data_IF_559515783219
#
_entry.id   IF_559515783219
#
_cell.length_a   1.000
_cell.length_b   1.000
_cell.length_c   1.000
_cell.angle_alpha   90.00
_cell.angle_beta   90.00
_cell.angle_gamma   90.00
#
_symmetry.space_group_name_H-M   'P 1'
#
loop_
_entity.id
_entity.type
_entity.pdbx_description
1 polymer ?
#
# COMPACT_ATOMS: atom_id res chain seq x y z
N UNK A 1 -4.82 11.61 30.99
CA UNK A 1 -4.30 12.51 30.00
C UNK A 1 -3.15 12.33 28.87
N UNK A 2 -3.31 12.51 27.66
CA UNK A 2 -2.71 12.46 26.69
C UNK A 2 -1.92 13.65 25.80
N UNK A 3 -1.05 13.90 24.96
CA UNK A 3 -0.86 14.44 24.01
C UNK A 3 -1.67 15.12 23.24
N UNK A 4 -2.46 15.90 23.01
CA UNK A 4 -3.14 16.23 21.66
C UNK A 4 -2.77 16.22 20.23
N UNK A 5 -3.42 15.45 19.31
CA UNK A 5 -2.78 15.38 17.88
C UNK A 5 -3.98 16.51 16.85
N UNK A 6 -2.87 17.13 16.03
CA UNK A 6 -3.52 18.12 15.10
C UNK A 6 -3.02 18.24 14.01
N UNK A 7 -3.91 17.17 13.00
CA UNK A 7 -2.86 17.58 11.44
C UNK A 7 -3.30 18.67 10.68
N UNK A 8 -2.29 19.03 10.10
CA UNK A 8 -2.34 20.26 8.94
C UNK A 8 -1.63 19.70 7.84
N UNK A 9 -2.84 19.69 6.58
CA UNK A 9 -2.56 19.38 5.70
C UNK A 9 -1.89 20.58 4.52
N UNK A 10 -1.35 20.56 3.70
CA UNK A 10 -0.49 21.51 2.78
C UNK A 10 -0.84 20.89 1.49
N UNK A 11 -1.53 22.05 0.24
CA UNK A 11 -1.24 21.58 -0.97
C UNK A 11 -0.23 20.92 -1.83
N UNK A 12 0.42 19.82 -2.45
CA UNK A 12 1.23 19.10 -2.68
C UNK A 12 2.56 19.84 -3.39
N UNK A 13 1.63 21.37 -4.33
CA UNK A 13 3.20 21.54 -4.94
C UNK A 13 3.72 23.12 -3.84
N UNK A 14 3.01 23.64 -3.50
CA UNK A 14 4.03 24.61 -2.33
C UNK A 14 4.22 23.61 -0.80
N UNK A 15 3.69 22.47 -0.25
CA UNK A 15 4.36 22.23 0.84
C UNK A 15 5.58 21.76 0.71
N UNK A 16 6.74 21.82 -0.07
CA UNK A 16 8.26 21.60 -0.02
C UNK A 16 8.81 23.25 0.18
N UNK A 17 7.86 24.32 0.69
CA UNK A 17 7.91 25.42 1.01
C UNK A 17 8.11 25.75 2.51
N UNK A 18 6.90 25.31 2.64
CA UNK A 18 6.56 24.95 4.31
C UNK A 18 7.40 24.35 5.08
N UNK A 19 7.78 22.99 4.45
CA UNK A 19 8.78 22.24 5.17
C UNK A 19 10.45 23.14 4.91
N UNK A 20 10.79 23.12 4.16
CA UNK A 20 11.79 24.47 4.11
C UNK A 20 11.48 25.51 4.96
N UNK A 21 10.88 26.06 5.81
CA UNK A 21 10.50 27.01 6.81
C UNK A 21 11.17 26.72 7.85
N UNK A 22 10.08 25.70 7.90
CA UNK A 22 10.40 24.50 9.41
C UNK A 22 11.83 24.55 9.16
N UNK A 23 12.54 23.83 8.58
CA UNK A 23 13.64 23.44 8.68
C UNK A 23 14.68 24.80 9.13
N UNK A 24 14.41 25.70 8.48
CA UNK A 24 14.91 26.85 8.48
C UNK A 24 14.60 27.49 10.31
N UNK A 25 13.90 27.22 10.83
CA UNK A 25 13.11 27.72 11.85
C UNK A 25 13.83 26.94 12.53
N UNK A 26 13.77 25.56 13.21
CA UNK A 26 14.24 25.05 14.05
C UNK A 26 15.30 24.35 14.13
N UNK A 27 15.95 23.89 12.85
CA UNK A 27 17.37 23.49 12.69
C UNK A 27 17.28 22.08 11.72
N UNK A 28 17.93 22.04 10.99
CA UNK A 28 18.00 21.06 9.62
C UNK A 28 18.44 19.56 10.01
N UNK A 29 18.93 19.39 11.10
CA UNK A 29 19.07 18.17 11.94
C UNK A 29 18.00 17.98 12.84
N UNK A 30 17.20 18.77 13.27
CA UNK A 30 16.03 18.28 14.45
C UNK A 30 14.45 18.31 13.29
N UNK A 31 14.51 18.76 11.93
CA UNK A 31 13.37 18.80 11.45
C UNK A 31 13.10 17.16 10.47
N UNK A 32 12.54 16.37 10.50
CA UNK A 32 12.35 14.69 9.68
C UNK A 32 11.34 14.43 8.94
N UNK A 33 11.21 14.04 7.36
CA UNK A 33 9.90 13.37 7.10
C UNK A 33 9.64 11.90 7.88
N UNK A 34 8.29 11.66 8.19
CA UNK A 34 8.28 10.40 8.39
C UNK A 34 7.92 9.37 7.41
N UNK A 35 8.20 8.07 7.54
CA UNK A 35 8.06 7.34 6.15
C UNK A 35 6.78 6.71 6.10
N UNK A 36 6.08 6.04 5.21
CA UNK A 36 5.16 5.37 4.83
C UNK A 36 5.55 3.85 4.32
N UNK A 37 5.58 2.79 5.63
CA UNK A 37 5.80 1.66 4.93
C UNK A 37 4.74 0.70 3.86
N UNK A 38 5.09 1.19 2.67
CA UNK A 38 4.65 -0.10 1.74
C UNK A 38 4.50 -1.53 2.06
N UNK A 39 3.30 -2.48 2.61
CA UNK A 39 3.33 -3.71 2.72
C UNK A 39 2.65 -4.50 1.25
N UNK A 40 3.09 -5.34 1.28
CA UNK A 40 3.08 -6.53 -0.17
C UNK A 40 1.55 -6.76 -0.09
N UNK A 41 0.51 -6.18 -1.16
CA UNK A 41 -0.47 -6.85 -1.04
C UNK A 41 -0.93 -7.95 -1.51
N UNK A 42 -1.80 -8.89 -0.94
CA UNK A 42 -2.42 -10.47 -2.05
C UNK A 42 -2.30 -9.95 -3.32
N UNK A 43 -2.50 -9.31 -4.18
CA UNK A 43 -2.19 -8.83 -5.57
C UNK A 43 -0.90 -9.11 -5.55
N UNK A 44 -0.20 -7.92 -5.17
CA UNK A 44 1.13 -7.49 -5.93
C UNK A 44 1.74 -9.09 -5.76
N UNK A 45 1.93 -9.97 -4.49
CA UNK A 45 2.66 -10.89 -4.24
C UNK A 45 2.14 -12.11 -5.38
N UNK A 46 0.94 -12.31 -6.23
CA UNK A 46 0.64 -13.40 -6.60
C UNK A 46 1.20 -12.91 -7.86
N UNK A 47 0.89 -11.72 -8.22
CA UNK A 47 2.01 -11.07 -9.75
C UNK A 47 3.63 -11.46 -9.47
N UNK A 48 3.95 -11.10 -8.53
CA UNK A 48 5.70 -11.35 -8.34
C UNK A 48 5.90 -12.68 -8.17
N UNK A 49 4.86 -13.75 -7.50
CA UNK A 49 5.64 -15.31 -7.40
C UNK A 49 5.06 -15.43 -9.01
N UNK A 50 3.75 -14.93 -9.55
CA UNK A 50 3.61 -15.85 -10.94
C UNK A 50 4.72 -15.38 -12.02
N UNK A 51 5.49 -14.20 -11.75
CA UNK A 51 6.64 -14.11 -12.73
C UNK A 51 8.07 -14.51 -12.16
N UNK A 52 8.05 -14.90 -10.74
CA UNK A 52 9.12 -15.87 -10.48
C UNK A 52 9.18 -17.24 -11.36
N UNK A 53 7.77 -17.59 -10.84
CA UNK A 53 6.97 -18.71 -11.59
C UNK A 53 7.22 -19.16 -13.22
N UNK A 54 7.69 -17.77 -13.90
CA UNK A 54 7.59 -17.85 -15.43
C UNK A 54 6.25 -18.25 -15.93
N UNK A 55 5.14 -17.50 -15.18
CA UNK A 55 3.71 -17.96 -15.27
C UNK A 55 3.26 -16.83 -16.88
N UNK A 56 2.59 -17.25 -17.53
CA UNK A 56 2.29 -16.08 -18.35
C UNK A 56 1.50 -15.03 -17.70
N UNK A 57 1.93 -13.71 -18.58
CA UNK A 57 1.06 -12.51 -17.69
C UNK A 57 -0.35 -12.72 -17.98
N UNK A 58 -0.96 -12.97 -18.50
CA UNK A 58 -2.87 -12.68 -18.85
C UNK A 58 -3.17 -13.90 -18.04
N UNK A 59 -2.35 -15.04 -17.73
CA UNK A 59 -3.23 -16.02 -16.60
C UNK A 59 -2.64 -15.42 -15.15
N UNK A 60 -1.68 -14.91 -14.89
CA UNK A 60 -1.78 -13.92 -13.68
C UNK A 60 -2.38 -12.80 -13.18
N UNK A 61 -2.74 -12.34 -14.15
CA UNK A 61 -3.35 -10.78 -14.02
C UNK A 61 -4.35 -11.57 -13.95
N UNK A 62 -5.27 -12.76 -14.32
CA UNK A 62 -6.66 -12.76 -14.74
C UNK A 62 -6.70 -13.27 -12.47
N UNK A 63 -6.35 -14.16 -12.57
CA UNK A 63 -6.17 -14.66 -10.97
C UNK A 63 -5.74 -13.28 -10.01
N UNK A 64 -4.85 -12.32 -10.09
CA UNK A 64 -4.88 -11.16 -9.14
C UNK A 64 -6.00 -10.66 -9.37
N UNK A 65 -7.23 -10.44 -10.57
CA UNK A 65 -8.18 -9.84 -10.46
C UNK A 65 -9.43 -10.61 -9.47
N UNK A 66 -8.95 -11.72 -9.67
CA UNK A 66 -10.13 -12.60 -8.50
C UNK A 66 -10.24 -12.32 -7.38
N UNK A 67 -9.26 -11.20 -6.46
CA UNK A 67 -8.82 -10.86 -5.18
C UNK A 67 -9.29 -9.24 -5.08
N UNK A 68 -10.54 -9.26 -4.00
CA UNK A 68 -10.91 -7.78 -3.95
C UNK A 68 -10.16 -6.53 -3.86
N UNK A 69 -10.16 -5.85 -4.45
CA UNK A 69 -9.71 -4.84 -3.79
C UNK A 69 -10.04 -3.36 -3.41
N UNK A 70 -10.52 -3.50 -2.20
CA UNK A 70 -10.60 -2.30 -1.27
C UNK A 70 -9.64 -1.92 -1.06
N UNK A 71 -9.22 -0.24 -0.76
CA UNK A 71 -8.18 0.84 -0.50
C UNK A 71 -8.39 0.63 0.80
N UNK A 72 -9.16 0.31 1.60
CA UNK A 72 -9.59 0.82 2.92
C UNK A 72 -9.48 -1.05 3.47
N UNK A 73 -9.50 -1.95 2.64
CA UNK A 73 -9.59 -3.15 3.58
C UNK A 73 -9.48 -3.81 2.78
N UNK A 74 -7.96 -4.27 2.44
CA UNK A 74 -7.37 -5.00 2.00
C UNK A 74 -7.43 -6.40 2.44
N UNK A 75 -7.84 -7.27 1.51
CA UNK A 75 -8.19 -8.43 1.61
C UNK A 75 -6.51 -9.70 1.71
N UNK A 76 -6.50 -10.69 2.66
CA UNK A 76 -5.52 -11.59 2.26
C UNK A 76 -5.90 -12.70 1.33
N UNK A 77 -4.65 -13.49 1.48
CA UNK A 77 -5.21 -14.67 0.13
C UNK A 77 -5.72 -15.65 0.67
N UNK A 78 -5.47 -15.85 2.10
CA UNK A 78 -6.84 -16.75 2.74
C UNK A 78 -8.11 -16.48 3.31
N UNK A 79 -8.17 -15.03 3.58
CA UNK A 79 -9.41 -14.61 3.24
C UNK A 79 -10.12 -14.48 1.82
N UNK A 80 -9.43 -14.25 0.80
CA UNK A 80 -9.80 -14.51 -0.64
C UNK A 80 -10.21 -15.51 -0.86
N UNK A 81 -9.58 -16.99 -0.54
CA UNK A 81 -9.38 -18.40 -0.52
C UNK A 81 -11.06 -19.02 -0.08
N UNK A 82 -11.00 -18.13 1.09
CA UNK A 82 -12.47 -18.86 2.36
C UNK A 82 -14.04 -17.64 1.33
N UNK A 83 -13.45 -16.56 1.12
CA UNK A 83 -14.68 -15.66 0.54
C UNK A 83 -14.69 -15.41 -1.02
N UNK A 84 -13.83 -15.74 -1.69
CA UNK A 84 -14.57 -16.13 -3.17
C UNK A 84 -14.03 -17.14 -4.07
N UNK A 85 -15.50 -17.74 -4.60
CA UNK A 85 -15.69 -18.98 -4.75
C UNK A 85 -14.72 -19.57 -6.45
N UNK A 86 -14.66 -18.46 -7.24
CA UNK A 86 -13.79 -18.20 -8.31
C UNK A 86 -12.52 -18.42 -8.14
N UNK A 87 -11.85 -17.82 -7.09
CA UNK A 87 -10.68 -17.82 -6.41
C UNK A 87 -10.01 -19.25 -6.07
N UNK A 88 -11.34 -19.78 -5.69
CA UNK A 88 -11.15 -21.38 -4.90
C UNK A 88 -10.72 -22.35 -5.69
N UNK A 89 -11.84 -22.30 -6.78
CA UNK A 89 -11.87 -22.79 -8.03
C UNK A 89 -10.97 -23.04 -8.86
N UNK A 90 -10.06 -21.76 -8.41
CA UNK A 90 -8.69 -21.94 -9.31
C UNK A 90 -7.36 -22.42 -8.65
N UNK A 91 -7.65 -22.71 -7.56
CA UNK A 91 -6.48 -23.48 -6.83
C UNK A 91 -6.87 -24.82 -6.32
N UNK A 92 -8.01 -25.27 -6.32
CA UNK A 92 -8.08 -26.80 -6.16
C UNK A 92 -7.84 -27.49 -7.57
#
# INVERSE_FOLDING_TARGET
>A
VSMPDFDIDFCETRRGEVIRYVQQKYGADHVAQIITFGTRTARAVLKDTGRVLQMSYGQVDRLAKLVPNHPTDPWTLERSLNGVSEFRAEYD
#
